data_IF_944375146685
#
_entry.id   IF_944375146685
#
_cell.length_a   1.000
_cell.length_b   1.000
_cell.length_c   1.000
_cell.angle_alpha   90.00
_cell.angle_beta   90.00
_cell.angle_gamma   90.00
#
_symmetry.space_group_name_H-M   'P 1'
#
loop_
_entity.id
_entity.type
_entity.pdbx_description
1 polymer ?
#
# COMPACT_ATOMS: atom_id res chain seq x y z
N UNK A 1 -11.04 6.87 8.45
CA UNK A 1 -10.50 5.81 7.71
C UNK A 1 -9.42 6.02 7.45
N UNK A 2 -8.11 5.66 7.70
CA UNK A 2 -7.05 5.77 6.85
C UNK A 2 -6.44 4.54 6.36
N UNK A 3 -6.32 4.70 5.04
CA UNK A 3 -6.14 3.54 4.17
C UNK A 3 -4.72 3.62 3.12
N UNK A 4 -3.82 2.81 3.63
CA UNK A 4 -2.29 2.42 2.71
C UNK A 4 -2.69 1.65 1.39
N UNK A 5 -2.53 2.78 0.37
CA UNK A 5 -2.86 2.50 -1.06
C UNK A 5 -1.66 1.67 -1.48
N UNK A 6 -1.69 0.45 -2.10
CA UNK A 6 -0.78 -0.47 -2.78
C UNK A 6 -0.41 -0.06 -3.93
N UNK A 7 0.76 -0.28 -4.41
CA UNK A 7 0.95 0.41 -5.92
C UNK A 7 0.34 -0.08 -7.11
N UNK A 8 -0.39 -1.73 -6.93
CA UNK A 8 -1.22 -1.99 -7.69
C UNK A 8 -2.49 -0.78 -7.51
N UNK A 9 -2.80 -0.74 -7.10
CA UNK A 9 -3.96 0.53 -7.14
C UNK A 9 -3.78 1.38 -7.78
N UNK A 10 -2.47 2.32 -7.93
CA UNK A 10 -2.10 3.51 -8.30
C UNK A 10 -2.16 2.86 -9.88
N UNK A 11 -1.30 2.02 -10.18
CA UNK A 11 -1.18 1.91 -11.54
C UNK A 11 -2.53 1.50 -12.25
N UNK A 12 -3.34 0.31 -11.47
CA UNK A 12 -5.03 0.42 -12.44
C UNK A 12 -5.61 2.00 -12.69
N UNK A 13 -5.18 2.45 -11.44
CA UNK A 13 -6.03 4.04 -11.67
C UNK A 13 -4.99 4.90 -12.97
N UNK A 14 -3.96 4.71 -12.75
CA UNK A 14 -3.31 4.98 -14.00
C UNK A 14 -3.61 4.64 -15.24
N UNK A 15 -4.02 3.13 -15.46
CA UNK A 15 -4.71 3.15 -16.75
C UNK A 15 -6.13 3.20 -16.84
N UNK A 16 -6.93 3.64 -15.70
CA UNK A 16 -8.09 3.82 -15.86
C UNK A 16 -8.65 4.16 -14.66
N UNK A 17 -9.41 5.57 -14.69
CA UNK A 17 -9.41 6.04 -13.47
C UNK A 17 -10.33 5.59 -12.06
N UNK A 18 -9.70 5.40 -11.24
CA UNK A 18 -10.47 4.61 -10.03
C UNK A 18 -11.22 5.32 -9.08
N UNK A 19 -12.66 5.49 -9.76
CA UNK A 19 -13.10 6.85 -8.38
C UNK A 19 -13.37 6.18 -7.62
N UNK A 20 -13.18 4.88 -6.76
CA UNK A 20 -13.30 4.78 -5.30
C UNK A 20 -11.93 5.52 -5.05
N UNK A 21 -10.53 5.41 -5.73
CA UNK A 21 -9.32 6.17 -4.90
C UNK A 21 -9.61 7.69 -5.09
N UNK A 22 -9.91 8.24 -6.27
CA UNK A 22 -10.46 9.35 -5.97
C UNK A 22 -11.53 9.71 -4.82
N UNK A 23 -12.32 8.81 -4.82
CA UNK A 23 -13.20 9.19 -3.18
C UNK A 23 -12.17 9.58 -2.20
N UNK A 24 -11.07 8.04 -2.27
CA UNK A 24 -10.59 8.27 -1.16
C UNK A 24 -9.81 9.66 -0.67
N UNK A 25 -8.88 9.75 -1.97
CA UNK A 25 -7.99 11.09 -1.76
C UNK A 25 -8.76 12.39 -1.73
N UNK A 26 -9.96 12.51 -2.12
CA UNK A 26 -10.98 13.44 -1.37
C UNK A 26 -11.28 13.82 -0.28
N UNK A 27 -11.64 12.93 0.57
CA UNK A 27 -11.80 12.69 1.67
C UNK A 27 -10.31 13.07 3.02
N UNK A 28 -9.30 12.96 2.16
CA UNK A 28 -8.03 13.10 2.77
C UNK A 28 -7.93 11.88 3.78
N UNK A 29 -8.15 10.21 3.26
CA UNK A 29 -7.78 9.06 4.24
C UNK A 29 -7.03 8.34 3.44
N UNK A 30 -5.91 8.97 2.13
CA UNK A 30 -4.98 8.11 1.49
C UNK A 30 -3.78 8.10 2.18
N UNK A 31 -3.41 6.92 2.27
CA UNK A 31 -1.97 7.01 2.57
C UNK A 31 -0.93 6.51 1.68
N UNK A 32 0.76 6.82 2.16
CA UNK A 32 1.32 6.86 0.66
C UNK A 32 2.67 5.67 1.74
N UNK A 33 3.52 6.00 1.24
CA UNK A 33 4.83 4.79 1.74
C UNK A 33 6.19 4.89 0.94
N UNK A 34 7.35 5.18 1.10
CA UNK A 34 8.31 4.76 0.32
C UNK A 34 9.01 3.82 -0.31
N UNK A 35 7.87 2.57 -0.08
CA UNK A 35 8.25 1.39 -1.36
C UNK A 35 6.87 1.65 -2.10
N UNK A 36 5.81 1.83 -1.96
CA UNK A 36 5.10 2.39 -3.13
C UNK A 36 5.27 3.23 -3.90
N UNK A 37 6.38 4.73 -3.74
CA UNK A 37 6.70 5.42 -4.47
C UNK A 37 7.77 5.10 -4.92
N UNK A 38 8.66 4.16 -4.45
CA UNK A 38 9.77 3.32 -5.20
C UNK A 38 9.27 2.63 -6.16
N UNK A 39 8.41 1.89 -5.95
CA UNK A 39 7.80 1.30 -6.80
C UNK A 39 7.39 1.63 -8.37
N UNK A 40 6.55 3.01 -8.26
CA UNK A 40 5.83 3.79 -8.92
C UNK A 40 7.30 4.62 -9.40
N UNK A 41 8.04 4.96 -8.69
CA UNK A 41 9.76 5.67 -9.76
C UNK A 41 9.85 4.53 -10.64
N UNK A 42 10.19 3.21 -10.14
CA UNK A 42 10.16 2.10 -10.69
C UNK A 42 9.62 1.87 -12.66
N UNK A 43 8.66 2.29 -12.39
CA UNK A 43 7.98 2.08 -13.30
C UNK A 43 7.38 3.37 -14.60
N UNK A 44 5.71 3.45 -14.93
CA UNK A 44 6.01 4.68 -16.13
C UNK A 44 4.69 5.43 -15.81
N UNK A 45 4.49 6.11 -14.24
CA UNK A 45 3.87 7.07 -14.11
C UNK A 45 3.25 7.94 -15.02
N UNK A 46 2.31 8.68 -15.17
CA UNK A 46 1.42 9.58 -15.80
C UNK A 46 2.57 10.86 -16.22
N UNK A 47 2.59 11.05 -17.13
CA UNK A 47 3.07 12.79 -17.48
C UNK A 47 2.55 13.83 -17.33
N UNK A 48 3.81 14.72 -16.28
CA UNK A 48 4.96 14.85 -16.29
C UNK A 48 4.99 13.72 -14.96
N UNK A 49 5.94 13.15 -15.16
CA UNK A 49 6.26 11.87 -14.11
C UNK A 49 6.54 12.42 -12.59
N UNK A 50 7.47 13.30 -12.75
CA UNK A 50 8.15 14.08 -11.38
C UNK A 50 7.01 14.58 -10.77
N UNK A 51 6.17 15.31 -11.95
CA UNK A 51 4.47 15.95 -10.81
C UNK A 51 3.97 14.62 -10.39
N UNK A 52 3.40 13.65 -10.81
CA UNK A 52 2.82 12.06 -10.86
C UNK A 52 3.41 12.11 -9.35
N UNK A 53 4.48 11.74 -9.21
CA UNK A 53 5.32 10.74 -8.08
C UNK A 53 5.29 12.23 -7.02
N UNK A 54 5.91 13.53 -7.42
CA UNK A 54 5.81 14.69 -5.91
C UNK A 54 3.94 14.30 -5.36
N UNK A 55 3.12 14.49 -6.32
CA UNK A 55 1.95 15.01 -5.62
C UNK A 55 1.29 13.47 -5.11
N UNK A 56 1.86 12.18 -5.26
CA UNK A 56 1.32 11.15 -4.63
C UNK A 56 2.18 10.84 -3.15
N UNK A 57 3.71 11.77 -3.18
CA UNK A 57 4.40 11.38 -2.37
C UNK A 57 3.97 12.56 -0.94
N UNK A 58 3.12 13.73 -1.22
CA UNK A 58 2.34 14.37 -0.15
C UNK A 58 1.24 14.35 0.16
N UNK A 59 0.98 12.84 0.21
CA UNK A 59 -0.02 12.02 0.96
C UNK A 59 0.42 11.61 1.79
N UNK A 60 -0.06 11.53 3.19
CA UNK A 60 0.17 11.51 4.43
C UNK A 60 0.77 10.14 4.52
N UNK A 61 1.82 9.67 5.04
CA UNK A 61 2.79 8.87 5.39
C UNK A 61 1.78 8.35 6.31
N UNK A 62 1.85 6.44 6.05
CA UNK A 62 1.79 5.52 6.99
C UNK A 62 3.06 5.22 7.66
N UNK A 63 2.86 4.87 8.70
CA UNK A 63 4.26 4.27 9.95
C UNK A 63 4.99 3.41 9.16
N UNK A 64 6.40 3.68 9.15
CA UNK A 64 7.58 2.58 8.30
C UNK A 64 8.28 1.73 8.94
N UNK A 65 7.66 0.69 8.95
CA UNK A 65 8.04 -0.93 9.60
C UNK A 65 9.66 -0.90 9.04
N UNK A 66 10.43 -1.19 10.07
CA UNK A 66 11.94 -1.25 9.60
C UNK A 66 12.22 -2.53 9.53
N UNK A 67 13.49 -2.62 8.73
CA UNK A 67 13.88 -4.31 8.37
C UNK A 67 13.81 -5.34 9.32
N UNK A 68 14.38 -4.79 10.67
CA UNK A 68 13.99 -5.92 11.75
C UNK A 68 12.73 -6.18 11.94
N UNK A 69 11.87 -5.22 12.18
CA UNK A 69 10.54 -5.62 12.06
C UNK A 69 9.74 -5.88 11.08
N UNK A 70 9.98 -5.92 9.86
CA UNK A 70 9.38 -6.70 8.94
C UNK A 70 9.97 -8.50 8.78
N UNK A 71 11.15 -8.79 8.87
CA UNK A 71 11.90 -9.48 9.56
C UNK A 71 11.05 -10.55 10.51
N UNK A 72 11.14 -9.89 11.80
CA UNK A 72 10.59 -10.57 12.51
C UNK A 72 8.93 -10.72 12.59
N UNK A 73 8.26 -10.02 11.75
CA UNK A 73 7.21 -10.18 11.07
C UNK A 73 6.51 -11.37 10.70
N UNK A 74 7.51 -11.46 9.76
CA UNK A 74 7.46 -12.36 8.84
C UNK A 74 7.24 -13.81 9.55
N UNK A 75 8.38 -13.87 10.26
CA UNK A 75 9.33 -15.44 11.45
C UNK A 75 7.55 -15.58 12.07
N UNK A 76 7.53 -14.47 12.73
CA UNK A 76 6.27 -15.03 13.88
C UNK A 76 4.94 -15.05 13.32
N UNK A 77 5.06 -14.64 11.98
CA UNK A 77 3.61 -15.22 11.82
C UNK A 77 3.47 -16.24 10.95
N UNK A 78 4.80 -16.76 10.43
CA UNK A 78 5.25 -17.65 9.68
C UNK A 78 4.33 -17.48 8.23
N UNK A 79 4.79 -15.76 7.66
CA UNK A 79 4.14 -15.55 6.20
C UNK A 79 5.33 -16.17 5.67
N UNK A 80 6.55 -16.96 5.34
CA UNK A 80 7.16 -16.99 4.38
C UNK A 80 6.24 -18.31 3.50
N UNK A 81 6.77 -18.37 2.29
CA UNK A 81 6.49 -19.37 1.03
C UNK A 81 4.63 -19.08 0.74
N UNK A 82 4.51 -17.93 1.07
CA UNK A 82 2.49 -17.68 0.80
C UNK A 82 2.82 -16.51 -0.63
N UNK A 83 3.82 -16.19 -1.91
CA UNK A 83 3.72 -15.94 -2.60
C UNK A 83 3.60 -14.07 -2.69
N UNK A 84 4.06 -13.85 -1.16
CA UNK A 84 4.01 -12.17 -1.09
C UNK A 84 5.39 -12.00 -1.42
N UNK A 85 5.71 -11.27 -1.26
CA UNK A 85 7.44 -10.37 -1.78
C UNK A 85 7.42 -9.63 -0.32
N UNK A 86 9.18 -8.81 -0.15
CA UNK A 86 9.41 -8.64 0.51
C UNK A 86 8.60 -7.29 0.92
N UNK A 87 7.98 -6.62 -0.28
CA UNK A 87 7.49 -5.17 -0.17
C UNK A 87 6.34 -4.97 0.34
N UNK A 88 5.61 -6.15 -0.39
CA UNK A 88 4.37 -7.09 0.36
C UNK A 88 4.12 -6.78 1.77
N UNK A 89 4.93 -7.74 2.31
CA UNK A 89 5.03 -8.00 3.63
C UNK A 89 5.69 -6.57 4.54
N UNK A 90 6.77 -5.45 3.82
CA UNK A 90 6.86 -4.02 4.22
C UNK A 90 5.28 -3.43 4.71
N UNK A 91 4.59 -3.56 3.34
CA UNK A 91 3.21 -2.20 3.60
C UNK A 91 2.37 -3.51 4.22
N UNK A 92 2.34 -4.37 4.55
CA UNK A 92 1.61 -4.90 5.55
C UNK A 92 1.81 -4.77 6.88
N UNK A 93 3.33 -4.77 7.28
CA UNK A 93 3.12 -4.55 8.06
C UNK A 93 3.23 -3.18 9.25
N UNK A 94 4.06 -2.35 8.29
CA UNK A 94 3.52 -0.96 8.17
C UNK A 94 1.76 0.02 8.40
N UNK A 95 1.17 -1.06 7.52
CA UNK A 95 -0.69 -1.04 7.73
C UNK A 95 -0.90 -1.31 9.43
N UNK A 96 -0.23 -2.19 9.77
CA UNK A 96 -0.61 -3.01 11.25
C UNK A 96 0.09 -2.09 12.61
N UNK A 97 0.92 -1.67 11.79
CA UNK A 97 1.69 -0.35 12.98
C UNK A 97 1.03 1.06 12.97
N UNK A 98 0.15 1.24 11.12
CA UNK A 98 -0.32 2.51 11.88
C UNK A 98 -2.08 2.40 12.32
N UNK A 99 -2.12 3.55 13.32
CA UNK A 99 -3.26 3.13 14.43
C UNK A 99 -4.71 3.30 13.56
N UNK A 100 -5.58 2.31 12.70
CA UNK A 100 -6.88 2.53 12.63
C UNK A 100 -6.61 2.28 10.70
N UNK A 101 -5.36 1.67 10.29
CA UNK A 101 -4.55 1.66 8.74
C UNK A 101 -5.33 0.47 8.67
N UNK A 102 -6.19 0.67 7.06
CA UNK A 102 -6.26 -0.56 6.34
C UNK A 102 -5.53 -0.44 5.19
N UNK A 103 -4.96 -1.90 4.95
CA UNK A 103 -4.30 -2.11 3.44
C UNK A 103 -5.32 -2.56 2.14
N UNK A 104 -5.09 -1.54 0.83
CA UNK A 104 -6.15 -1.64 -0.01
C UNK A 104 -4.82 -2.21 -1.35
N UNK A 105 -4.85 -2.81 -1.91
CA UNK A 105 -4.24 -3.64 -3.16
C UNK A 105 -5.37 -4.61 -3.82
N UNK A 106 -4.92 -4.45 -4.97
CA UNK A 106 -5.79 -5.59 -6.04
C UNK A 106 -5.24 -7.25 -6.27
N UNK A 107 -4.15 -7.32 -5.30
CA UNK A 107 -3.21 -8.21 -5.54
C UNK A 107 -3.96 -9.56 -4.48
N UNK A 108 -4.31 -10.19 -4.87
CA UNK A 108 -5.12 -11.50 -4.18
C UNK A 108 -4.08 -12.44 -3.06
N UNK A 109 -3.06 -12.46 -2.97
CA UNK A 109 -2.47 -13.09 -1.93
C UNK A 109 -2.28 -12.15 -0.64
N UNK A 110 -1.72 -10.71 -1.18
CA UNK A 110 -1.47 -9.87 -0.58
C UNK A 110 -3.19 -9.09 0.32
N UNK A 111 -4.04 -9.08 -0.14
CA UNK A 111 -5.50 -8.76 0.13
C UNK A 111 -5.77 -9.74 1.40
N UNK A 112 -5.59 -11.27 1.01
CA UNK A 112 -6.02 -12.42 1.77
C UNK A 112 -4.81 -12.20 3.31
N UNK A 113 -4.15 -11.78 3.26
CA UNK A 113 -2.66 -11.75 4.28
C UNK A 113 -3.57 -10.77 5.09
N UNK A 114 -4.11 -9.33 4.41
CA UNK A 114 -4.73 -8.64 5.24
C UNK A 114 -5.95 -8.47 5.95
N UNK A 115 -6.99 -9.64 5.07
CA UNK A 115 -7.93 -9.95 5.48
C UNK A 115 -7.84 -10.72 7.14
N UNK A 116 -6.29 -11.82 6.90
CA UNK A 116 -6.33 -12.41 8.22
C UNK A 116 -6.02 -11.73 9.10
N UNK A 117 -5.34 -10.56 9.02
CA UNK A 117 -4.67 -9.44 10.24
C UNK A 117 -6.09 -8.57 10.48
N UNK A 118 -6.92 -8.92 9.84
CA UNK A 118 -8.51 -7.36 10.14
C UNK A 118 -7.95 -6.32 9.73
N UNK A 119 -7.27 -5.92 8.29
CA UNK A 119 -6.86 -4.89 7.86
C UNK A 119 -7.11 -4.89 6.94
N UNK A 120 -7.52 -5.40 5.90
CA UNK A 120 -8.07 -5.54 4.69
C UNK A 120 -8.95 -3.70 4.12
N UNK A 121 -8.56 -3.57 3.59
CA UNK A 121 -9.57 -2.37 3.05
C UNK A 121 -11.01 -2.90 2.11
N UNK A 122 -12.02 -2.91 2.29
CA UNK A 122 -13.28 -3.52 1.03
C UNK A 122 -12.97 -3.06 -0.06
N UNK A 123 -12.88 -3.90 -1.05
CA UNK A 123 -12.54 -3.55 -2.50
C UNK A 123 -13.86 -4.31 -2.88
N UNK A 124 -14.38 -3.53 -3.57
CA UNK A 124 -15.55 -3.96 -4.67
C UNK A 124 -15.36 -3.69 -6.17
#
# INVERSE_FOLDING_TARGET
>A
MSVLIDTSVWVDHFRRTNDSLVALILRDEGLTHPMVLGELACGTPPAPRRQTLDDIGLLQGARQASWAEVMGFIEREQLFGLGCGLVDMTLLASTLMTPGARLWTLDKRLAALAARFGSAFPHR
#
